data_IF_412819828961
#
_entry.id   IF_412819828961
#
_cell.length_a   1.000
_cell.length_b   1.000
_cell.length_c   1.000
_cell.angle_alpha   90.00
_cell.angle_beta   90.00
_cell.angle_gamma   90.00
#
_symmetry.space_group_name_H-M   'P 1'
#
loop_
_entity.id
_entity.type
_entity.pdbx_description
1 polymer ?
#
# COMPACT_ATOMS: atom_id res chain seq x y z
N UNK A 1 -12.28 -2.36 15.07
CA UNK A 1 -11.05 -2.92 14.17
C UNK A 1 -11.87 -2.06 12.65
N UNK A 2 -11.53 -0.94 12.83
CA UNK A 2 -11.72 0.16 11.75
C UNK A 2 -11.60 -0.80 10.76
N UNK A 3 -12.40 -0.84 9.42
CA UNK A 3 -12.07 -1.56 8.57
C UNK A 3 -12.26 -0.88 7.17
N UNK A 4 -11.20 -0.46 7.12
CA UNK A 4 -10.37 0.40 6.23
C UNK A 4 -11.23 0.48 4.69
N UNK A 5 -11.36 -0.59 4.13
CA UNK A 5 -12.76 -0.51 3.16
C UNK A 5 -14.15 -0.09 3.05
N UNK A 6 -14.42 0.21 4.75
CA UNK A 6 -15.99 0.75 4.90
C UNK A 6 -16.14 2.06 5.22
N UNK A 7 -14.31 2.72 5.70
CA UNK A 7 -14.18 4.35 5.41
C UNK A 7 -14.40 5.16 4.61
N UNK A 8 -14.05 4.46 3.63
CA UNK A 8 -13.27 4.87 2.06
C UNK A 8 -14.47 5.41 1.36
N UNK A 9 -15.77 4.91 1.15
CA UNK A 9 -16.74 4.91 -0.06
C UNK A 9 -17.71 6.41 0.29
N UNK A 10 -17.71 6.73 1.60
CA UNK A 10 -18.71 8.16 1.56
C UNK A 10 -18.42 9.34 2.19
N UNK A 11 -17.06 9.69 2.85
CA UNK A 11 -16.54 9.91 3.63
C UNK A 11 -15.86 11.24 3.27
N UNK A 12 -14.76 10.89 2.95
CA UNK A 12 -13.61 11.23 2.25
C UNK A 12 -12.72 12.29 1.02
N UNK A 13 -14.62 12.12 0.13
CA UNK A 13 -14.46 13.11 -1.37
C UNK A 13 -14.49 14.22 -0.85
N UNK A 14 -15.25 14.90 0.19
CA UNK A 14 -14.95 16.49 0.60
C UNK A 14 -14.14 17.27 0.88
N UNK A 15 -13.25 16.42 1.79
CA UNK A 15 -11.92 16.93 2.79
C UNK A 15 -10.64 16.96 2.59
N UNK A 16 -10.21 16.54 1.30
CA UNK A 16 -9.08 16.91 0.86
C UNK A 16 -8.70 16.89 -0.88
N UNK A 17 -9.85 17.35 -1.90
CA UNK A 17 -9.63 18.03 -3.24
C UNK A 17 -9.93 19.32 -3.47
N UNK A 18 -8.70 20.23 -3.76
CA UNK A 18 -8.48 20.81 -4.48
C UNK A 18 -7.36 21.33 -5.32
N UNK A 19 -6.10 21.28 -4.02
CA UNK A 19 -4.96 21.25 -4.66
C UNK A 19 -3.81 20.94 -5.28
N UNK A 20 -4.06 19.15 -5.02
CA UNK A 20 -3.03 18.15 -5.59
C UNK A 20 -3.45 17.58 -6.94
N UNK A 21 -5.01 17.49 -6.62
CA UNK A 21 -4.88 16.47 -8.06
C UNK A 21 -4.23 16.86 -9.84
N UNK A 22 -3.50 18.80 -9.44
CA UNK A 22 -3.10 18.98 -10.78
C UNK A 22 -1.39 18.83 -10.64
N UNK A 23 -0.91 18.46 -9.61
CA UNK A 23 0.28 18.35 -9.15
C UNK A 23 0.57 16.85 -10.03
N UNK A 24 2.27 17.11 -10.64
CA UNK A 24 2.92 15.93 -10.79
C UNK A 24 3.02 14.74 -9.71
N UNK A 25 3.43 13.47 -9.75
CA UNK A 25 3.53 12.68 -8.75
C UNK A 25 4.65 13.33 -7.70
N UNK A 26 5.88 13.37 -8.39
CA UNK A 26 7.27 14.12 -8.09
C UNK A 26 6.83 15.29 -7.18
N UNK A 27 6.13 16.32 -7.80
CA UNK A 27 5.65 17.14 -6.56
C UNK A 27 5.11 17.13 -5.26
N UNK A 28 4.06 15.79 -5.69
CA UNK A 28 3.80 15.60 -4.21
C UNK A 28 4.40 14.55 -3.46
N UNK A 29 5.28 14.02 -4.07
CA UNK A 29 6.35 13.08 -3.04
C UNK A 29 7.15 14.26 -2.58
N UNK A 30 7.28 15.13 -3.01
CA UNK A 30 8.87 16.63 -2.58
C UNK A 30 7.72 17.13 -1.63
N UNK A 31 6.48 17.34 -1.59
CA UNK A 31 5.30 17.92 -0.55
C UNK A 31 5.69 17.04 0.58
N UNK A 32 4.94 15.50 -0.01
CA UNK A 32 4.63 14.45 1.38
C UNK A 32 6.09 14.54 2.46
N UNK A 33 7.16 14.93 2.11
CA UNK A 33 8.34 14.81 2.75
C UNK A 33 8.00 15.66 3.92
N UNK A 34 7.46 16.62 3.83
CA UNK A 34 7.01 17.55 4.97
C UNK A 34 5.68 17.84 5.60
N UNK A 35 4.62 17.02 4.93
CA UNK A 35 3.34 16.96 5.43
C UNK A 35 2.31 16.17 4.71
N UNK A 36 1.80 15.71 6.20
CA UNK A 36 1.00 14.30 6.05
C UNK A 36 0.01 14.70 5.05
N UNK A 37 -1.27 15.77 4.76
CA UNK A 37 -2.06 16.26 4.03
C UNK A 37 -1.42 16.25 2.48
N UNK A 38 -0.01 16.15 1.91
CA UNK A 38 0.11 15.71 1.15
C UNK A 38 0.03 14.64 0.74
N UNK A 39 0.93 13.86 1.71
CA UNK A 39 0.97 12.11 1.83
C UNK A 39 -0.69 11.27 1.42
N UNK A 40 -1.26 11.61 2.43
CA UNK A 40 -2.70 11.30 1.93
C UNK A 40 -3.27 11.45 0.63
N UNK A 41 -3.16 12.60 -0.11
CA UNK A 41 -3.24 12.98 -2.13
C UNK A 41 -2.63 11.55 -2.46
N UNK A 42 -1.73 10.91 -2.25
CA UNK A 42 -0.45 10.50 -2.84
C UNK A 42 -1.22 8.57 -2.53
N UNK A 43 -1.71 8.96 -1.68
CA UNK A 43 -2.19 7.72 -0.91
C UNK A 43 -3.58 7.06 -1.49
N UNK A 44 -4.18 8.07 -1.75
CA UNK A 44 -5.79 8.27 -2.54
C UNK A 44 -5.53 7.96 -3.93
N UNK A 45 -4.33 8.58 -4.66
CA UNK A 45 -3.97 8.51 -6.04
C UNK A 45 -3.72 7.16 -6.78
N UNK A 46 -2.97 6.68 -5.80
CA UNK A 46 -2.42 5.51 -5.73
C UNK A 46 -3.41 4.03 -5.39
N UNK A 47 -4.33 3.96 -4.16
CA UNK A 47 -4.73 2.77 -3.65
C UNK A 47 -5.93 2.05 -4.34
N UNK A 48 -6.29 2.55 -5.57
CA UNK A 48 -7.01 1.75 -5.97
C UNK A 48 -5.83 1.02 -7.68
N UNK A 49 -5.05 1.78 -7.81
CA UNK A 49 -4.14 0.87 -8.64
C UNK A 49 -3.16 -0.13 -8.05
N UNK A 50 -2.86 -0.03 -7.13
CA UNK A 50 -2.03 -0.43 -6.22
C UNK A 50 -3.42 -1.97 -6.07
N UNK A 51 -4.49 -1.79 -5.47
CA UNK A 51 -5.21 -2.45 -5.53
C UNK A 51 -5.45 -3.56 -5.88
N UNK A 52 -5.86 -2.97 -7.20
CA UNK A 52 -6.65 -4.52 -8.70
C UNK A 52 -4.78 -4.59 -8.76
N UNK A 53 -3.61 -3.93 -8.72
CA UNK A 53 -2.04 -4.76 -9.30
C UNK A 53 -1.95 -5.59 -8.08
N UNK A 54 -2.55 -5.80 -6.99
CA UNK A 54 -2.34 -6.59 -6.07
C UNK A 54 -2.86 -8.13 -6.34
N UNK A 55 -4.24 -7.54 -6.17
CA UNK A 55 -5.30 -8.70 -6.83
C UNK A 55 -4.85 -9.78 -7.99
N UNK A 56 -4.55 -8.92 -9.24
CA UNK A 56 -3.88 -9.65 -10.49
C UNK A 56 -2.50 -10.50 -10.45
N UNK A 57 -1.91 -9.86 -9.49
CA UNK A 57 -0.13 -10.95 -9.31
C UNK A 57 -0.23 -11.93 -8.12
N UNK A 58 -1.16 -12.03 -7.14
CA UNK A 58 -1.24 -12.74 -6.12
C UNK A 58 -2.76 -13.14 -6.18
N UNK A 59 -3.78 -12.88 -6.31
CA UNK A 59 -5.04 -13.49 -6.24
C UNK A 59 -5.99 -13.73 -5.04
N UNK A 60 -5.39 -12.57 -4.22
CA UNK A 60 -5.53 -12.62 -2.64
C UNK A 60 -7.52 -12.25 -2.60
N UNK A 61 -7.68 -12.49 -1.58
CA UNK A 61 -8.99 -12.06 -0.89
C UNK A 61 -9.41 -10.53 -1.25
N UNK A 62 -10.11 -9.53 -0.96
CA UNK A 62 -10.22 -8.46 -0.93
C UNK A 62 -9.38 -7.45 0.59
N UNK A 63 -10.03 -8.38 1.74
CA UNK A 63 -9.13 -8.01 3.36
C UNK A 63 -7.72 -8.39 2.93
N UNK A 64 -7.52 -9.59 2.51
CA UNK A 64 -5.93 -10.08 2.36
C UNK A 64 -5.65 -8.82 1.46
N UNK A 65 -6.09 -8.18 0.34
CA UNK A 65 -5.52 -7.41 -0.27
C UNK A 65 -4.88 -6.00 0.55
N UNK A 66 -6.18 -5.81 1.06
CA UNK A 66 -5.98 -4.29 2.13
C UNK A 66 -5.22 -4.15 3.24
N UNK A 67 -4.70 -5.90 3.86
CA UNK A 67 -3.67 -6.12 4.69
C UNK A 67 -2.43 -5.55 3.91
N UNK A 68 -2.28 -6.23 2.86
CA UNK A 68 -0.84 -5.87 1.87
C UNK A 68 -0.82 -4.51 1.73
N UNK A 69 -1.74 -3.70 1.22
CA UNK A 69 -1.76 -2.42 0.69
C UNK A 69 -1.63 -1.19 1.89
N UNK A 70 -2.20 -1.89 3.22
CA UNK A 70 -2.02 -0.78 4.35
C UNK A 70 -0.18 -1.05 4.43
N UNK A 71 0.60 -2.21 4.55
CA UNK A 71 1.66 -2.34 4.88
C UNK A 71 2.77 -1.32 4.05
N UNK A 72 2.13 -2.35 2.31
CA UNK A 72 2.74 -1.32 1.56
C UNK A 72 2.80 0.70 1.45
N UNK A 73 1.83 1.13 1.89
CA UNK A 73 1.90 2.36 2.14
C UNK A 73 2.63 2.73 3.50
N UNK A 74 2.77 1.94 4.79
CA UNK A 74 3.53 2.32 5.50
C UNK A 74 4.76 2.01 5.45
N UNK A 75 5.45 1.43 4.30
CA UNK A 75 7.26 0.89 3.93
C UNK A 75 7.06 2.58 3.33
N UNK A 76 6.36 2.83 2.41
CA UNK A 76 6.24 4.10 1.44
C UNK A 76 6.79 4.88 2.37
N UNK A 77 6.06 5.32 3.45
CA UNK A 77 6.10 6.28 4.10
C UNK A 77 7.33 6.35 4.69
N UNK A 78 7.60 5.21 5.68
CA UNK A 78 8.84 5.33 6.20
C UNK A 78 10.13 5.60 5.25
N UNK A 79 9.96 5.11 4.02
CA UNK A 79 11.28 4.95 2.82
C UNK A 79 11.54 6.44 2.46
N UNK A 80 10.08 7.14 2.18
CA UNK A 80 9.72 8.46 1.12
C UNK A 80 10.89 9.49 1.46
N UNK A 81 11.76 9.40 2.56
CA UNK A 81 12.91 10.54 2.91
C UNK A 81 14.39 9.98 2.39
N UNK A 82 14.37 8.92 2.07
CA UNK A 82 15.01 8.26 1.63
C UNK A 82 14.99 7.81 0.52
N UNK A 83 14.25 8.20 -0.64
CA UNK A 83 13.68 8.05 -1.98
C UNK A 83 14.48 9.11 -2.49
N UNK A 84 15.25 8.49 -3.74
CA UNK A 84 15.89 9.05 -4.65
C UNK A 84 15.13 9.47 -5.55
N UNK A 85 14.86 10.85 -6.19
CA UNK A 85 14.15 11.51 -7.37
C UNK A 85 14.87 11.66 -8.39
N UNK A 86 15.89 10.63 -8.73
CA UNK A 86 16.63 10.18 -9.99
C UNK A 86 15.47 9.08 -10.15
N UNK A 87 14.74 8.44 -9.71
CA UNK A 87 13.86 7.73 -9.93
C UNK A 87 12.49 7.98 -9.99
N UNK A 88 11.79 7.65 -11.43
CA UNK A 88 10.02 7.99 -11.16
C UNK A 88 9.80 7.38 -10.03
N UNK A 89 8.69 8.20 -9.35
CA UNK A 89 7.97 7.13 -7.88
C UNK A 89 7.46 6.17 -8.22
N UNK A 90 6.41 6.17 -9.36
CA UNK A 90 5.43 4.94 -9.68
C UNK A 90 6.23 3.64 -9.82
N UNK A 91 7.42 3.82 -10.69
CA UNK A 91 8.33 2.65 -10.38
C UNK A 91 8.41 2.01 -9.19
N UNK A 92 9.50 3.01 -8.35
CA UNK A 92 9.65 2.57 -7.12
C UNK A 92 8.68 2.07 -5.85
N UNK A 93 7.20 2.96 -6.24
CA UNK A 93 6.02 2.02 -5.58
C UNK A 93 5.22 0.93 -5.78
N UNK A 94 5.61 0.56 -6.99
CA UNK A 94 5.52 -0.56 -7.75
C UNK A 94 6.43 -1.96 -7.09
N UNK A 95 7.87 -1.68 -7.08
CA UNK A 95 8.73 -2.59 -6.18
C UNK A 95 8.49 -1.99 -4.83
N UNK A 96 8.32 -1.58 -4.41
CA UNK A 96 7.79 -1.83 -3.00
C UNK A 96 6.32 -2.84 -2.83
N UNK A 97 5.66 -2.71 -3.45
CA UNK A 97 4.45 -3.52 -3.37
C UNK A 97 4.27 -4.98 -4.16
N UNK A 98 5.65 -5.13 -5.31
CA UNK A 98 5.71 -6.32 -4.93
C UNK A 98 6.54 -6.78 -4.05
N UNK A 99 7.42 -6.23 -3.41
CA UNK A 99 8.17 -7.17 -2.45
C UNK A 99 7.10 -7.45 -0.87
N UNK A 100 6.18 -6.54 -0.59
CA UNK A 100 5.38 -6.86 0.23
C UNK A 100 4.29 -8.31 -0.36
N UNK A 101 3.69 -8.30 -1.38
CA UNK A 101 3.61 -9.13 -1.77
C UNK A 101 4.16 -10.30 -1.82
N UNK A 102 5.69 -10.54 -1.79
CA UNK A 102 6.08 -11.98 -1.60
C UNK A 102 5.93 -11.69 -0.64
N UNK A 103 6.46 -11.02 0.64
CA UNK A 103 6.64 -11.11 2.07
C UNK A 103 5.32 -11.63 2.29
N UNK A 104 4.00 -11.19 1.95
CA UNK A 104 3.01 -12.02 2.40
C UNK A 104 2.34 -13.29 1.95
N UNK A 105 2.62 -13.64 0.99
CA UNK A 105 2.72 -14.76 0.17
C UNK A 105 3.85 -15.98 1.68
N UNK A 106 4.55 -15.47 1.74
CA UNK A 106 5.60 -16.25 2.62
C UNK A 106 5.29 -16.57 3.46
N UNK A 107 5.02 -15.39 4.38
CA UNK A 107 4.10 -15.66 5.94
C UNK A 107 2.88 -16.54 5.36
N UNK A 108 2.22 -16.53 4.84
CA UNK A 108 1.02 -17.31 4.69
C UNK A 108 1.62 -19.10 4.39
N UNK A 109 2.83 -19.33 3.44
CA UNK A 109 3.42 -20.09 3.32
C UNK A 109 4.18 -21.15 4.81
N UNK A 110 4.78 -20.10 5.46
CA UNK A 110 5.22 -20.28 6.87
C UNK A 110 3.81 -20.81 7.86
N UNK A 111 3.31 -19.76 7.89
CA UNK A 111 1.83 -20.13 9.39
C UNK A 111 1.21 -21.92 8.88
N UNK A 112 1.16 -22.01 6.85
CA UNK A 112 0.57 -23.21 6.60
C UNK A 112 1.41 -24.60 7.05
N UNK A 113 2.51 -24.10 6.70
CA UNK A 113 3.81 -25.32 7.38
C UNK A 113 3.66 -25.75 8.85
N UNK A 114 4.07 -24.51 10.00
CA UNK A 114 4.04 -24.70 11.06
C UNK A 114 2.64 -25.54 11.53
N UNK A 115 1.26 -25.29 10.86
CA UNK A 115 0.24 -25.87 11.46
C UNK A 115 0.10 -26.91 11.04
N UNK A 116 1.00 -27.80 9.97
CA UNK A 116 0.89 -29.31 9.67
C UNK A 116 1.97 -29.59 10.65
N UNK A 117 3.03 -29.03 11.01
CA UNK A 117 3.65 -29.78 12.08
C UNK A 117 3.28 -29.92 13.35
N UNK A 118 2.57 -28.94 13.92
CA UNK A 118 1.63 -29.44 15.36
C UNK A 118 0.62 -30.17 14.85
N UNK A 119 -0.02 -30.36 13.78
CA UNK A 119 -0.97 -31.47 13.54
C UNK A 119 -0.41 -32.94 13.56
N UNK A 120 0.90 -32.92 13.34
CA UNK A 120 1.42 -34.57 13.15
C UNK A 120 2.14 -34.75 14.35
N UNK A 121 1.72 -34.23 16.06
CA UNK A 121 2.67 -35.08 17.08
C UNK A 121 0.82 -35.13 17.55
N UNK A 122 0.99 -36.86 17.07
CA UNK A 122 -0.02 -37.54 17.71
C UNK A 122 1.17 -39.17 18.06
#
# INVERSE_FOLDING_TARGET
>A
MINLSFCFSEAESFFMDKTYNRATDEQIVEFSKNNPDAYEALVLRYWDKLFYFIKRIAYFSNEDTEDVLQEVFIKVYRYLNDFDDSFKFSTWIYQITRNCVVDEIRKKILARRTQICQMRRC
#
